data_IF_532740306162
#
_entry.id   IF_532740306162
#
_cell.length_a   1.000
_cell.length_b   1.000
_cell.length_c   1.000
_cell.angle_alpha   90.00
_cell.angle_beta   90.00
_cell.angle_gamma   90.00
#
_symmetry.space_group_name_H-M   'P 1'
#
loop_
_entity.id
_entity.type
_entity.pdbx_description
1 polymer ?
#
# COMPACT_ATOMS: atom_id res chain seq x y z
N UNK A 1 8.80 2.88 7.68
CA UNK A 1 7.87 2.64 7.99
C UNK A 1 6.26 3.41 7.45
N UNK A 2 5.99 4.51 7.55
CA UNK A 2 5.09 5.30 7.56
C UNK A 2 4.81 5.12 6.02
N UNK A 3 5.60 5.39 5.07
CA UNK A 3 5.44 5.09 3.78
C UNK A 3 5.08 3.85 3.19
N UNK A 4 5.14 2.41 4.02
CA UNK A 4 4.90 1.32 3.82
C UNK A 4 3.01 1.47 4.62
N UNK A 5 3.27 1.52 5.38
CA UNK A 5 2.32 1.32 6.15
C UNK A 5 1.25 2.27 6.03
N UNK A 6 1.08 3.55 5.29
CA UNK A 6 0.35 4.41 4.45
C UNK A 6 -0.03 3.38 3.44
N UNK A 7 1.05 2.85 2.73
CA UNK A 7 1.17 2.58 0.95
C UNK A 7 -0.25 1.35 1.16
N UNK A 8 0.13 0.30 2.23
CA UNK A 8 -0.91 -1.14 2.34
C UNK A 8 -2.11 -0.41 2.80
N UNK A 9 -2.38 0.27 3.91
CA UNK A 9 -3.98 1.22 4.33
C UNK A 9 -4.29 1.39 3.10
N UNK A 10 -3.96 2.51 1.77
CA UNK A 10 -4.57 2.49 0.88
C UNK A 10 -4.92 1.39 -0.03
N UNK A 11 -3.93 0.59 -0.50
CA UNK A 11 -4.07 -0.16 -1.62
C UNK A 11 -4.51 -1.79 -1.18
N UNK A 12 -4.74 -2.04 0.23
CA UNK A 12 -4.74 -3.14 0.32
C UNK A 12 -6.99 -3.53 0.61
N UNK A 13 -7.31 -4.59 0.40
CA UNK A 13 -8.86 -4.98 0.10
C UNK A 13 -8.80 -5.28 1.43
N UNK A 14 -9.77 -4.73 2.25
CA UNK A 14 -10.34 -5.02 3.86
C UNK A 14 -11.77 -5.53 3.57
N UNK A 15 -12.34 -5.94 4.29
CA UNK A 15 -13.21 -7.15 4.65
C UNK A 15 -14.54 -5.35 4.50
N UNK A 16 -13.92 -4.61 4.47
CA UNK A 16 -15.38 -3.18 5.12
C UNK A 16 -14.83 -2.52 3.63
N UNK A 17 -13.57 -2.12 2.75
CA UNK A 17 -13.24 -1.42 1.97
C UNK A 17 -12.15 -2.46 0.95
N UNK A 18 -12.29 -1.75 -0.26
CA UNK A 18 -11.54 -2.18 -1.75
C UNK A 18 -10.04 -1.47 -1.23
N UNK A 19 -9.53 -1.50 -1.34
CA UNK A 19 -8.15 -1.48 -2.09
C UNK A 19 -8.04 0.03 -2.74
N UNK A 20 -7.70 1.05 -2.98
CA UNK A 20 -7.41 2.38 -3.94
C UNK A 20 -6.94 1.70 -4.82
N UNK A 21 -7.48 2.25 -6.01
CA UNK A 21 -6.67 2.48 -7.65
C UNK A 21 -5.73 3.15 -7.71
N UNK A 22 -4.07 2.76 -8.19
CA UNK A 22 -3.00 3.04 -8.15
C UNK A 22 -3.06 4.88 -8.07
N UNK A 23 -3.88 5.17 -9.09
CA UNK A 23 -3.76 6.85 -9.73
C UNK A 23 -4.04 7.48 -8.31
N UNK A 24 -4.88 7.23 -7.36
CA UNK A 24 -5.23 7.13 -6.39
C UNK A 24 -4.75 7.27 -5.27
N UNK A 25 -3.76 6.02 -4.97
CA UNK A 25 -2.95 6.25 -4.08
C UNK A 25 -1.53 7.22 -4.44
N UNK A 26 -1.17 7.00 -5.49
CA UNK A 26 -0.30 8.12 -6.02
C UNK A 26 -0.57 9.34 -5.82
N UNK A 27 -2.00 9.83 -5.77
CA UNK A 27 -2.38 11.53 -5.43
C UNK A 27 -2.14 11.22 -3.92
N UNK A 28 -2.76 10.40 -3.23
CA UNK A 28 -2.94 11.00 -1.72
C UNK A 28 -1.43 10.78 -1.19
N UNK A 29 -0.73 9.85 -1.37
CA UNK A 29 0.69 9.63 -1.46
C UNK A 29 1.71 10.82 -1.60
N UNK A 30 1.48 11.53 -2.98
CA UNK A 30 2.37 12.48 -3.38
C UNK A 30 1.81 13.81 -2.34
N UNK A 31 0.69 13.90 -1.60
CA UNK A 31 -0.11 15.17 -1.22
C UNK A 31 0.31 14.87 0.11
N UNK A 32 0.89 13.72 0.86
CA UNK A 32 1.68 13.60 1.97
C UNK A 32 3.10 14.05 1.79
N UNK A 33 3.80 14.08 0.64
CA UNK A 33 5.07 14.72 0.57
C UNK A 33 5.06 16.25 0.60
N UNK A 34 4.20 16.70 0.14
CA UNK A 34 3.57 18.25 -0.07
C UNK A 34 3.69 18.20 1.28
N UNK A 35 3.00 17.87 2.47
CA UNK A 35 2.45 17.93 3.51
C UNK A 35 3.55 17.77 4.72
N UNK A 36 4.59 17.26 4.24
CA UNK A 36 5.67 16.83 4.81
C UNK A 36 5.88 16.06 5.62
N UNK A 37 4.61 15.39 5.91
CA UNK A 37 4.00 13.92 6.19
C UNK A 37 5.32 11.92 5.85
N UNK A 38 5.31 12.54 4.81
CA UNK A 38 6.13 11.12 4.40
C UNK A 38 7.61 11.92 3.80
N UNK A 39 8.26 11.29 3.56
CA UNK A 39 10.32 11.45 2.92
C UNK A 39 10.25 11.29 1.69
N UNK A 40 10.02 12.13 0.78
CA UNK A 40 10.14 12.68 -0.89
C UNK A 40 10.63 11.24 -1.41
N UNK A 41 11.87 10.82 -0.98
CA UNK A 41 13.35 10.35 -1.33
C UNK A 41 12.84 8.46 -1.61
N UNK A 42 11.67 8.23 0.39
CA UNK A 42 11.42 6.86 0.10
C UNK A 42 10.01 6.76 -1.61
N UNK A 43 9.33 8.26 -1.28
CA UNK A 43 8.00 7.83 -1.86
C UNK A 43 8.64 7.48 -3.36
N UNK A 44 9.58 8.43 -3.77
CA UNK A 44 10.16 8.13 -5.27
C UNK A 44 10.58 6.73 -5.39
N UNK A 45 11.60 6.24 -4.27
CA UNK A 45 11.59 4.62 -4.56
C UNK A 45 10.36 3.68 -4.45
N UNK A 46 9.24 3.90 -4.13
CA UNK A 46 8.01 3.55 -4.20
C UNK A 46 7.49 3.43 -5.21
N UNK A 47 6.96 4.59 -6.00
CA UNK A 47 6.75 5.20 -6.89
C UNK A 47 7.17 4.67 -8.38
N UNK A 48 8.96 4.87 -8.49
CA UNK A 48 9.45 3.73 -9.38
C UNK A 48 9.43 2.27 -9.49
N UNK A 49 9.10 1.07 -7.99
CA UNK A 49 8.89 -0.16 -7.74
C UNK A 49 7.58 -0.71 -7.65
N UNK A 50 6.53 0.46 -8.05
CA UNK A 50 4.99 0.55 -7.40
C UNK A 50 4.35 -0.90 -7.77
N UNK A 51 4.47 -1.34 -9.28
CA UNK A 51 3.86 -2.39 -9.59
C UNK A 51 4.48 -3.44 -9.06
N UNK A 52 5.85 -3.60 -8.97
CA UNK A 52 6.72 -5.22 -8.35
C UNK A 52 6.16 -4.79 -6.50
N UNK A 53 6.01 -4.12 -5.72
CA UNK A 53 5.91 -3.65 -4.53
C UNK A 53 4.58 -4.09 -4.47
N UNK A 54 3.16 -3.74 -5.16
CA UNK A 54 1.76 -4.01 -5.39
C UNK A 54 1.85 -5.28 -5.45
N UNK A 55 2.24 -6.14 -6.50
CA UNK A 55 2.40 -7.23 -6.75
C UNK A 55 2.97 -8.28 -5.58
N UNK A 56 3.67 -7.92 -5.01
CA UNK A 56 4.33 -8.63 -3.54
C UNK A 56 3.59 -8.09 -2.82
N UNK A 57 2.58 -6.91 -2.06
CA UNK A 57 1.90 -7.05 -1.16
C UNK A 57 0.47 -7.54 -1.08
N UNK A 58 0.04 -7.78 -2.55
CA UNK A 58 -0.96 -8.96 -2.80
C UNK A 58 -1.09 -9.68 -2.23
N UNK A 59 0.41 -10.79 -2.62
CA UNK A 59 0.82 -11.92 -2.46
C UNK A 59 0.32 -12.47 -1.15
N UNK A 60 1.19 -11.22 -0.38
CA UNK A 60 1.39 -11.14 1.21
C UNK A 60 -0.14 -11.61 1.88
N UNK A 61 -1.04 -10.28 1.21
CA UNK A 61 -2.14 -10.29 1.69
C UNK A 61 -3.09 -11.35 1.51
N UNK A 62 -2.64 -11.99 0.59
CA UNK A 62 -3.65 -13.56 -0.12
C UNK A 62 -3.32 -14.53 0.85
N UNK A 63 -1.70 -14.51 1.07
CA UNK A 63 -1.56 -15.25 2.01
C UNK A 63 -1.55 -15.58 3.29
N UNK A 64 -1.69 -14.11 4.47
CA UNK A 64 -2.47 -13.54 5.50
C UNK A 64 -4.21 -14.22 5.94
N UNK A 65 -4.68 -13.91 4.42
CA UNK A 65 -6.43 -14.48 4.63
C UNK A 65 -6.76 -15.44 4.65
N UNK A 66 -5.30 -16.75 3.67
CA UNK A 66 -5.75 -17.74 3.94
C UNK A 66 -5.36 -18.90 4.99
N UNK A 67 -3.96 -17.90 6.27
CA UNK A 67 -3.35 -18.37 7.11
C UNK A 67 -4.51 -17.96 8.11
N UNK A 68 -4.98 -16.64 8.51
CA UNK A 68 -6.56 -16.81 9.34
C UNK A 68 -7.71 -17.60 8.93
N UNK A 69 -7.64 -17.95 7.47
CA UNK A 69 -9.24 -19.13 7.13
C UNK A 69 -8.51 -20.60 8.24
N UNK A 70 -7.30 -20.95 8.04
CA UNK A 70 -6.98 -21.94 8.47
C UNK A 70 -7.04 -22.62 9.89
N UNK A 71 -7.35 -20.89 10.63
CA UNK A 71 -6.76 -21.31 12.18
C UNK A 71 -8.41 -21.17 12.59
N UNK A 72 -9.24 -20.82 11.80
CA UNK A 72 -11.21 -21.00 12.42
C UNK A 72 -11.85 -21.67 11.20
#
# INVERSE_FOLDING_TARGET
MAVSDVFTALSEDRPYRKGMEKDKVLEIIKSMVEDNKLDDRIVAILIDNYDQINLLRKGAQENAVKEYQELF
#
